data_IF_533215971785
#
_entry.id   IF_533215971785
#
_cell.length_a   1.000
_cell.length_b   1.000
_cell.length_c   1.000
_cell.angle_alpha   90.00
_cell.angle_beta   90.00
_cell.angle_gamma   90.00
#
_symmetry.space_group_name_H-M   'P 1'
#
loop_
_entity.id
_entity.type
_entity.pdbx_description
1 polymer ?
#
# COMPACT_ATOMS: atom_id res chain seq x y z
N UNK A 1 0.41 5.35 -20.81
CA UNK A 1 0.81 4.40 -19.40
C UNK A 1 1.04 5.00 -18.83
N UNK A 2 0.24 5.03 -17.36
CA UNK A 2 0.63 5.57 -16.10
C UNK A 2 1.74 4.91 -15.57
N UNK A 3 2.79 5.37 -15.54
CA UNK A 3 4.17 5.03 -14.78
C UNK A 3 3.69 4.41 -13.13
N UNK A 4 3.79 3.20 -13.03
CA UNK A 4 3.77 2.51 -11.82
C UNK A 4 4.31 3.09 -10.62
N UNK A 5 3.81 3.00 -9.23
CA UNK A 5 4.26 3.25 -8.06
C UNK A 5 5.26 1.92 -7.43
N UNK A 6 7.05 2.20 -7.37
CA UNK A 6 7.12 0.76 -6.64
C UNK A 6 7.00 0.77 -5.49
N UNK A 7 6.89 -0.53 -5.46
CA UNK A 7 6.58 -1.24 -3.91
C UNK A 7 7.26 -2.40 -3.70
N UNK A 8 7.44 -3.23 -2.73
CA UNK A 8 7.51 -4.36 -2.39
C UNK A 8 6.10 -5.54 -1.80
N UNK A 9 5.99 -6.19 -2.38
CA UNK A 9 4.41 -7.51 -2.08
C UNK A 9 5.19 -8.17 -1.07
N UNK A 10 4.90 -8.39 0.59
CA UNK A 10 5.88 -9.42 1.63
C UNK A 10 5.08 -9.88 2.64
N UNK A 11 5.59 -10.94 2.89
CA UNK A 11 5.28 -11.98 3.98
C UNK A 11 5.72 -11.16 5.22
N UNK A 12 5.16 -10.25 6.03
CA UNK A 12 5.78 -10.27 7.21
C UNK A 12 4.78 -10.88 8.56
N UNK A 13 5.77 -11.68 9.12
CA UNK A 13 4.78 -12.87 10.42
C UNK A 13 3.89 -14.12 9.74
N UNK A 14 2.48 -13.72 10.46
CA UNK A 14 0.92 -14.38 9.75
C UNK A 14 0.61 -13.09 8.98
N UNK A 15 0.98 -12.36 8.33
CA UNK A 15 0.41 -10.99 7.44
C UNK A 15 1.01 -10.53 6.23
N UNK A 16 0.85 -10.13 5.47
CA UNK A 16 0.99 -9.74 4.10
C UNK A 16 0.59 -8.24 3.78
N UNK A 17 1.52 -7.12 3.16
CA UNK A 17 1.38 -6.06 2.46
C UNK A 17 2.05 -5.79 1.87
N UNK A 18 1.55 -4.46 1.16
CA UNK A 18 2.36 -3.55 0.84
C UNK A 18 3.33 -2.50 1.08
N UNK A 19 5.00 -2.56 0.96
CA UNK A 19 5.65 -1.89 0.90
C UNK A 19 6.69 -0.82 0.24
N UNK A 20 5.88 0.61 1.01
CA UNK A 20 6.35 1.55 0.16
C UNK A 20 7.60 2.41 0.66
N UNK A 21 8.41 3.35 -0.17
CA UNK A 21 9.10 4.06 0.01
C UNK A 21 8.31 5.41 0.16
N UNK A 22 8.99 5.96 1.31
CA UNK A 22 8.14 7.78 1.32
C UNK A 22 8.37 8.55 0.03
N UNK A 23 9.57 8.48 -0.55
CA UNK A 23 9.72 9.36 -1.66
C UNK A 23 8.88 8.99 -3.33
N UNK A 24 8.22 7.62 -2.95
CA UNK A 24 7.54 7.67 -3.64
C UNK A 24 5.94 7.74 -4.10
N UNK A 25 5.87 8.32 -2.73
CA UNK A 25 4.10 8.62 -2.14
C UNK A 25 3.95 9.84 -2.45
N UNK A 26 2.82 10.32 -2.64
CA UNK A 26 2.11 12.00 -2.48
C UNK A 26 3.11 12.12 -1.13
N UNK A 27 3.57 13.74 -1.04
CA UNK A 27 3.80 14.52 0.37
C UNK A 27 2.65 14.37 0.76
N UNK A 28 1.34 15.17 0.20
CA UNK A 28 -0.47 15.20 0.73
C UNK A 28 -1.00 14.39 1.53
N UNK A 29 -1.18 14.06 2.43
CA UNK A 29 -1.76 12.79 3.54
C UNK A 29 -2.95 12.61 2.35
N UNK A 30 -3.98 13.25 2.61
CA UNK A 30 -4.62 12.62 1.54
C UNK A 30 -4.98 12.32 -0.37
N UNK A 31 -3.69 12.81 -0.72
CA UNK A 31 -3.56 12.13 -1.86
C UNK A 31 -2.37 10.66 -1.62
N UNK A 32 -1.70 10.41 -0.79
CA UNK A 32 -1.32 9.32 0.02
C UNK A 32 -2.04 8.20 -0.03
N UNK A 33 -3.48 8.94 0.91
CA UNK A 33 -4.46 7.77 1.25
C UNK A 33 -5.19 7.26 0.64
N UNK A 34 -5.50 8.22 -0.76
CA UNK A 34 -6.01 7.71 -2.04
C UNK A 34 -5.39 6.71 -2.49
N UNK A 35 -4.17 6.93 -2.63
CA UNK A 35 -3.15 6.22 -3.57
C UNK A 35 -3.33 5.27 -2.95
N UNK A 36 -2.73 4.46 -1.97
CA UNK A 36 -3.06 3.62 -0.81
C UNK A 36 -3.65 2.11 -0.79
N UNK A 37 -5.06 3.26 -0.73
CA UNK A 37 -6.50 2.97 -1.26
C UNK A 37 -7.11 1.94 -2.30
N UNK A 38 -6.60 2.62 -3.29
CA UNK A 38 -6.76 2.35 -4.57
C UNK A 38 -5.34 1.10 -4.92
N UNK A 39 -4.28 1.10 -4.65
CA UNK A 39 -3.70 -0.05 -4.71
C UNK A 39 -3.81 -1.14 -3.82
N UNK A 40 -4.56 -0.94 -2.72
CA UNK A 40 -5.40 -2.08 -1.99
C UNK A 40 -6.49 -2.49 -2.58
N UNK A 41 -7.46 -1.75 -3.55
CA UNK A 41 -8.73 -2.25 -4.05
C UNK A 41 -9.60 -1.95 -3.11
N UNK A 42 -9.71 -0.59 -2.31
CA UNK A 42 -10.69 -0.19 -1.48
C UNK A 42 -10.77 1.14 -2.13
N UNK A 43 -12.43 1.42 -1.94
CA UNK A 43 -13.32 0.01 -1.13
C UNK A 43 -13.91 -0.33 -2.01
N UNK A 44 -13.41 -2.26 -1.42
CA UNK A 44 -14.24 -2.88 -2.35
C UNK A 44 -14.18 -4.42 -1.15
N UNK A 45 -15.46 -5.03 -0.95
CA UNK A 45 -15.29 -5.75 -0.47
C UNK A 45 -14.68 -6.85 -0.71
N UNK A 46 -14.03 -7.17 -1.88
CA UNK A 46 -13.57 -8.15 -2.45
C UNK A 46 -12.43 -7.80 -2.82
N UNK A 47 -12.10 -6.30 -2.97
CA UNK A 47 -10.42 -5.77 -3.16
C UNK A 47 -10.28 -6.22 -4.36
N UNK A 48 -10.96 -6.68 -5.74
CA UNK A 48 -10.40 -7.47 -7.00
C UNK A 48 -9.77 -6.62 -7.65
N UNK A 49 -10.07 -5.68 -7.46
CA UNK A 49 -8.93 -4.11 -8.55
C UNK A 49 -7.99 -3.81 -7.35
N UNK A 50 -7.24 -4.40 -6.93
CA UNK A 50 -5.67 -4.35 -6.31
C UNK A 50 -5.50 -5.02 -5.40
N UNK A 51 -4.49 -5.23 -4.86
CA UNK A 51 -3.16 -6.03 -3.96
C UNK A 51 -3.98 -6.71 -2.99
N UNK A 52 -4.82 -6.24 -2.53
CA UNK A 52 -5.74 -6.57 -1.04
C UNK A 52 -6.02 -8.15 -1.05
N UNK A 53 -6.50 -8.77 -0.26
CA UNK A 53 -6.64 -9.98 -0.25
C UNK A 53 -8.37 -10.59 0.44
N UNK A 54 -8.93 -9.06 0.69
CA UNK A 54 -10.20 -9.09 1.43
C UNK A 54 -10.08 -9.85 2.99
N UNK A 55 -9.33 -9.36 3.58
CA UNK A 55 -8.91 -10.17 4.81
C UNK A 55 -7.92 -9.30 5.14
N UNK A 56 -8.51 -8.84 6.55
CA UNK A 56 -7.83 -7.73 7.58
C UNK A 56 -6.21 -8.22 7.68
N UNK A 57 -6.24 -10.04 7.74
CA UNK A 57 -4.51 -9.89 7.35
C UNK A 57 -3.49 -10.09 6.15
N UNK A 58 -4.17 -9.14 5.13
CA UNK A 58 -3.63 -9.49 3.70
C UNK A 58 -3.94 -7.93 3.44
N UNK A 59 -4.83 -6.96 3.98
CA UNK A 59 -5.25 -5.69 3.54
C UNK A 59 -4.23 -4.90 4.11
N UNK A 60 -2.88 -4.67 4.44
CA UNK A 60 -2.16 -4.13 5.20
C UNK A 60 -1.29 -3.24 4.04
N UNK A 61 -0.52 -2.00 5.00
CA UNK A 61 0.17 -1.45 3.83
C UNK A 61 1.63 -1.16 4.98
N UNK A 62 2.47 -0.49 4.46
CA UNK A 62 3.68 0.18 5.55
C UNK A 62 4.28 1.01 4.47
N UNK A 63 5.12 2.31 5.21
CA UNK A 63 5.37 3.63 4.56
C UNK A 63 6.89 3.19 5.08
N UNK A 64 7.55 3.27 4.47
CA UNK A 64 9.33 3.43 4.68
C UNK A 64 10.14 4.53 5.07
N UNK A 65 10.81 5.53 5.56
CA UNK A 65 12.06 6.23 5.37
C UNK A 65 12.96 6.20 5.83
N UNK A 66 14.10 6.91 5.40
CA UNK A 66 15.36 7.06 6.21
C UNK A 66 15.19 7.02 7.55
N UNK A 67 15.74 6.79 8.80
CA UNK A 67 15.79 7.33 10.00
C UNK A 67 16.01 8.15 10.08
N UNK A 68 15.63 9.21 11.22
CA UNK A 68 16.23 10.71 11.66
C UNK A 68 16.39 10.50 13.28
N UNK A 69 16.46 9.26 13.58
CA UNK A 69 17.24 8.84 14.93
C UNK A 69 19.03 8.83 14.81
#
# INVERSE_FOLDING_TARGET
MSDGIPCMWMRGGTSKGGYFLVDNLPTNTAKRDAVLLLAMGSPDVRQIDGMGGADPLTSKVAVVRKSTR
#
